data_IF_108787316966
#
_entry.id   IF_108787316966
#
_cell.length_a   1.000
_cell.length_b   1.000
_cell.length_c   1.000
_cell.angle_alpha   90.00
_cell.angle_beta   90.00
_cell.angle_gamma   90.00
#
_symmetry.space_group_name_H-M   'P 1'
#
loop_
_entity.id
_entity.type
_entity.pdbx_description
1 polymer ?
#
# COMPACT_ATOMS: atom_id res chain seq x y z
N UNK A 1 -10.25 -34.34 61.47
CA UNK A 1 -10.15 -32.77 60.25
C UNK A 1 -9.17 -32.75 58.91
N UNK A 2 -8.52 -32.94 59.71
CA UNK A 2 -6.90 -31.98 58.90
C UNK A 2 -6.18 -32.82 57.70
N UNK A 3 -6.48 -34.16 57.86
CA UNK A 3 -6.35 -34.90 56.58
C UNK A 3 -6.61 -34.55 55.12
N UNK A 4 -7.94 -34.27 55.74
CA UNK A 4 -8.66 -33.84 54.47
C UNK A 4 -8.74 -32.13 53.82
N UNK A 5 -8.25 -31.44 54.62
CA UNK A 5 -8.05 -30.17 54.21
C UNK A 5 -6.04 -30.11 53.43
N UNK A 6 -5.65 -30.67 53.97
CA UNK A 6 -4.46 -31.46 53.37
C UNK A 6 -4.11 -31.68 51.89
N UNK A 7 -5.30 -32.87 51.82
CA UNK A 7 -5.42 -33.33 50.40
C UNK A 7 -6.21 -32.31 49.87
N UNK A 8 -6.67 -31.62 50.37
CA UNK A 8 -7.49 -30.79 49.16
C UNK A 8 -6.66 -29.35 48.96
N UNK A 9 -6.33 -29.35 49.35
CA UNK A 9 -4.88 -27.67 49.58
C UNK A 9 -3.58 -28.54 48.53
N UNK A 10 -3.20 -29.67 48.52
CA UNK A 10 -2.35 -30.19 47.77
C UNK A 10 -2.57 -30.45 46.14
N UNK A 11 -4.25 -31.15 45.86
CA UNK A 11 -5.00 -31.10 44.87
C UNK A 11 -5.15 -29.61 44.32
N UNK A 12 -5.51 -28.55 45.20
CA UNK A 12 -6.06 -27.33 44.64
C UNK A 12 -4.26 -26.50 43.69
N UNK A 13 -3.04 -26.69 45.16
CA UNK A 13 -1.86 -26.32 44.03
C UNK A 13 -1.15 -26.87 43.04
N UNK A 14 -1.67 -28.73 43.13
CA UNK A 14 -1.56 -28.97 41.61
C UNK A 14 -2.14 -28.39 40.47
N UNK A 15 -3.69 -28.29 40.73
CA UNK A 15 -4.02 -28.24 39.58
C UNK A 15 -3.88 -26.32 39.25
N UNK A 16 -3.17 -25.74 39.66
CA UNK A 16 -3.06 -24.52 39.44
C UNK A 16 -1.60 -23.97 39.01
N UNK A 17 -0.72 -25.11 39.16
CA UNK A 17 0.59 -25.49 38.60
C UNK A 17 -0.06 -25.93 37.33
N UNK A 18 -0.78 -26.72 36.67
CA UNK A 18 -1.12 -27.87 35.71
C UNK A 18 -1.73 -26.37 34.78
N UNK A 19 -2.48 -25.27 35.28
CA UNK A 19 -3.30 -24.46 34.58
C UNK A 19 -2.04 -23.35 34.43
N UNK A 20 -1.21 -23.04 34.94
CA UNK A 20 -0.28 -22.10 34.51
C UNK A 20 0.82 -22.40 33.54
N UNK A 21 1.17 -23.87 33.51
CA UNK A 21 2.06 -24.49 32.91
C UNK A 21 1.35 -25.13 31.59
N UNK A 22 -0.13 -24.84 31.04
CA UNK A 22 -0.77 -24.90 30.09
C UNK A 22 -1.29 -23.46 29.23
N UNK A 23 -1.59 -22.58 30.24
CA UNK A 23 -2.28 -21.67 30.10
C UNK A 23 -1.28 -20.56 29.29
N UNK A 24 -0.09 -20.44 30.47
CA UNK A 24 0.90 -19.55 30.35
C UNK A 24 1.63 -19.73 29.05
N UNK A 25 2.10 -20.92 28.43
CA UNK A 25 2.36 -20.95 27.33
C UNK A 25 1.22 -20.72 26.07
N UNK A 26 0.43 -21.26 26.78
CA UNK A 26 -0.40 -21.16 25.22
C UNK A 26 -1.41 -19.57 25.16
N UNK A 27 -1.32 -19.01 26.25
CA UNK A 27 -1.06 -17.20 26.46
C UNK A 27 -0.39 -16.55 25.24
N UNK A 28 1.01 -16.74 25.94
CA UNK A 28 2.52 -16.49 25.21
C UNK A 28 2.69 -16.81 24.19
N UNK A 29 2.18 -18.27 23.60
CA UNK A 29 2.01 -18.21 21.98
C UNK A 29 0.97 -17.61 21.27
N UNK A 30 -0.25 -17.52 21.50
CA UNK A 30 -1.33 -16.77 21.28
C UNK A 30 -0.95 -14.96 21.56
N UNK A 31 -0.28 -14.87 22.06
CA UNK A 31 0.37 -13.03 22.66
C UNK A 31 1.95 -12.94 21.35
N UNK A 32 2.52 -14.05 20.75
CA UNK A 32 3.88 -14.81 19.90
C UNK A 32 2.57 -14.62 18.63
N UNK A 33 1.77 -14.98 18.91
CA UNK A 33 1.35 -15.12 17.36
C UNK A 33 0.65 -13.74 16.86
N UNK A 34 1.33 -12.63 17.51
CA UNK A 34 0.74 -12.05 16.35
C UNK A 34 1.61 -12.00 15.04
N UNK A 35 0.82 -12.74 14.14
CA UNK A 35 1.23 -12.66 12.64
C UNK A 35 1.48 -11.61 12.07
N UNK A 36 2.26 -10.47 12.20
CA UNK A 36 2.84 -9.41 12.16
C UNK A 36 2.12 -9.27 10.88
N UNK A 37 1.86 -8.40 9.52
CA UNK A 37 1.08 -8.64 8.64
C UNK A 37 2.45 -8.73 7.37
N UNK A 38 3.12 -10.18 7.05
CA UNK A 38 3.93 -10.21 6.11
C UNK A 38 3.58 -9.10 5.00
N UNK A 39 2.32 -9.13 4.80
CA UNK A 39 2.45 -7.99 2.79
C UNK A 39 3.23 -6.79 2.72
N UNK A 40 4.04 -6.66 1.39
CA UNK A 40 4.27 -5.42 0.96
C UNK A 40 2.69 -4.60 0.72
N UNK A 41 3.50 -3.51 0.31
CA UNK A 41 2.25 -2.35 -0.09
C UNK A 41 2.91 -1.82 -1.51
N UNK A 42 2.49 -1.15 -2.22
CA UNK A 42 3.00 0.18 -3.36
C UNK A 42 1.92 1.08 -3.32
N UNK A 43 1.89 2.11 -3.71
CA UNK A 43 1.05 3.54 -3.91
C UNK A 43 1.29 3.66 -5.41
N UNK A 44 0.39 3.83 -6.16
CA UNK A 44 0.17 4.76 -7.67
C UNK A 44 -0.49 5.67 -7.37
N UNK A 45 -0.19 6.57 -7.72
CA UNK A 45 -1.34 7.34 -8.08
C UNK A 45 -1.00 8.25 -9.99
N UNK A 46 -2.98 7.69 -10.44
CA UNK A 46 -2.60 8.00 -12.04
C UNK A 46 -3.76 9.48 -11.49
N UNK A 47 -2.24 10.42 -12.47
CA UNK A 47 -2.81 11.86 -12.42
C UNK A 47 -3.51 11.72 -14.07
N UNK A 48 -4.68 11.37 -14.19
CA UNK A 48 -5.58 11.74 -15.93
C UNK A 48 -5.51 12.86 -15.90
N UNK A 49 -5.96 13.30 -16.59
CA UNK A 49 -6.83 14.81 -17.24
C UNK A 49 -8.06 15.22 -16.34
N UNK A 50 -8.83 14.24 -16.29
CA UNK A 50 -10.12 15.14 -15.54
C UNK A 50 -10.01 14.77 -13.76
N UNK A 51 -9.39 13.74 -13.29
CA UNK A 51 -9.12 13.66 -12.18
C UNK A 51 -7.88 12.85 -11.70
N UNK A 52 -7.70 12.73 -10.60
CA UNK A 52 -6.46 11.78 -10.08
C UNK A 52 -6.99 10.76 -9.12
N UNK A 53 -6.29 9.69 -9.10
CA UNK A 53 -6.67 8.46 -8.30
C UNK A 53 -5.65 7.61 -7.91
N UNK A 54 -6.01 7.56 -6.38
CA UNK A 54 -4.72 6.78 -5.84
C UNK A 54 -5.35 5.34 -5.66
N UNK A 55 -4.05 4.23 -6.03
CA UNK A 55 -4.31 3.06 -5.59
C UNK A 55 -3.21 2.37 -4.99
N UNK A 56 -3.89 1.69 -3.57
CA UNK A 56 -2.70 1.12 -2.97
C UNK A 56 -2.93 -0.60 -3.62
N UNK A 57 -1.42 -1.05 -3.47
CA UNK A 57 -2.05 -2.32 -3.79
C UNK A 57 -0.86 -3.13 -2.54
N UNK A 58 -0.93 -4.69 -2.34
CA UNK A 58 -0.71 -5.30 -1.21
C UNK A 58 -0.27 -6.92 -1.91
N UNK A 59 0.84 -7.33 -1.30
CA UNK A 59 0.83 -8.84 -1.74
C UNK A 59 1.92 -9.53 -0.64
N UNK A 60 1.89 -10.71 -0.36
CA UNK A 60 2.61 -11.21 0.38
C UNK A 60 3.93 -10.96 0.02
N UNK A 61 4.77 -11.12 1.40
CA UNK A 61 6.39 -11.14 0.90
C UNK A 61 7.00 -12.16 -0.28
N UNK A 62 6.42 -13.02 0.46
CA UNK A 62 6.69 -14.11 -0.05
C UNK A 62 6.27 -14.23 -1.65
N UNK A 63 7.46 -14.91 -2.87
CA UNK A 63 6.98 -14.88 -3.94
C UNK A 63 6.33 -15.95 -3.89
N UNK A 64 4.60 -15.99 -4.62
CA UNK A 64 4.82 -17.90 -5.58
C UNK A 64 4.95 -17.96 -6.63
N UNK A 65 6.14 -18.84 -7.17
CA UNK A 65 6.43 -19.00 -8.24
C UNK A 65 7.11 -17.97 -9.00
N UNK A 66 8.42 -17.05 -8.47
CA UNK A 66 8.90 -15.90 -8.46
C UNK A 66 8.16 -14.77 -8.82
N UNK A 67 7.04 -14.56 -8.64
CA UNK A 67 5.81 -13.89 -8.95
C UNK A 67 5.22 -13.28 -7.53
N UNK A 68 4.99 -12.03 -7.28
CA UNK A 68 4.23 -11.82 -6.45
C UNK A 68 2.65 -11.71 -6.77
N UNK A 69 1.69 -12.38 -6.24
CA UNK A 69 0.34 -12.00 -6.41
C UNK A 69 -0.29 -10.11 -6.08
N UNK A 70 -0.19 -9.58 -6.80
CA UNK A 70 -1.05 -7.97 -6.08
C UNK A 70 -1.98 -8.12 -6.42
N UNK A 71 -2.35 -7.61 -5.33
CA UNK A 71 -4.13 -7.00 -5.53
C UNK A 71 -4.41 -5.83 -5.42
N UNK A 72 -5.34 -5.31 -5.86
CA UNK A 72 -6.16 -3.87 -5.04
C UNK A 72 -5.89 -4.06 -3.41
N UNK A 73 -5.72 -2.86 -2.78
CA UNK A 73 -6.24 -3.20 -1.57
C UNK A 73 -7.41 -1.76 -1.03
N UNK A 74 -7.05 -0.83 -1.43
CA UNK A 74 -7.66 0.24 -0.99
C UNK A 74 -7.68 1.16 -2.31
N UNK A 75 -8.40 2.33 -2.89
CA UNK A 75 -8.48 3.57 -3.12
C UNK A 75 -8.46 4.78 -2.64
N UNK A 76 -8.60 5.74 -3.67
CA UNK A 76 -9.21 7.28 -3.37
C UNK A 76 -9.37 7.71 -4.62
N UNK A 77 -10.03 8.76 -4.75
CA UNK A 77 -9.88 9.72 -6.06
C UNK A 77 -9.65 11.21 -5.35
N UNK A 78 -8.90 11.74 -5.54
CA UNK A 78 -8.92 13.24 -5.13
C UNK A 78 -9.61 13.66 -5.73
N UNK A 79 -10.18 15.09 -4.83
CA UNK A 79 -10.99 15.92 -5.07
C UNK A 79 -10.60 17.19 -6.29
N UNK A 80 -11.71 17.13 -6.86
CA UNK A 80 -10.90 18.27 -8.18
C UNK A 80 -10.59 17.94 -9.77
N UNK A 81 -9.98 18.54 -10.14
CA UNK A 81 -9.51 17.59 -11.49
C UNK A 81 -7.77 17.28 -11.40
N UNK A 82 -7.86 16.75 -12.47
CA UNK A 82 -6.58 16.30 -12.91
C UNK A 82 -5.46 17.62 -12.48
N UNK A 83 -4.82 17.21 -12.41
CA UNK A 83 -2.81 17.78 -11.81
C UNK A 83 -2.63 18.85 -12.88
N UNK A 84 -3.51 18.42 -13.77
CA UNK A 84 -2.73 19.86 -15.22
C UNK A 84 -4.08 21.22 -14.80
N UNK A 85 -5.13 20.84 -14.84
CA UNK A 85 -6.05 21.87 -14.18
C UNK A 85 -5.87 23.09 -13.04
N UNK A 86 -4.31 22.67 -12.49
CA UNK A 86 -3.89 23.66 -11.40
C UNK A 86 -2.70 24.25 -11.76
N UNK A 87 -2.54 24.54 -13.54
CA UNK A 87 -1.88 25.09 -13.86
C UNK A 87 -1.94 26.78 -13.84
N UNK A 88 -0.60 27.70 -13.15
CA UNK A 88 -1.01 29.18 -12.74
C UNK A 88 -1.88 29.33 -11.54
N UNK A 89 -1.78 27.95 -10.57
CA UNK A 89 -2.42 27.89 -9.40
C UNK A 89 -1.43 27.38 -8.32
N UNK A 90 -0.32 28.50 -7.66
CA UNK A 90 0.89 27.19 -6.71
C UNK A 90 0.33 26.70 -5.67
N UNK A 91 0.61 25.70 -5.32
CA UNK A 91 0.27 25.01 -4.87
C UNK A 91 -0.99 23.86 -4.29
N UNK A 92 -2.10 24.44 -5.58
CA UNK A 92 -3.14 23.77 -5.37
C UNK A 92 -3.29 22.75 -5.82
N UNK A 93 -2.20 21.88 -7.03
CA UNK A 93 -1.46 20.68 -7.30
C UNK A 93 -1.10 19.59 -5.98
N UNK A 94 -0.68 19.96 -5.24
CA UNK A 94 -0.20 19.71 -4.08
C UNK A 94 -0.75 19.04 -2.98
N UNK A 95 -2.03 20.32 -3.15
CA UNK A 95 -3.20 20.16 -1.60
C UNK A 95 -4.26 19.45 -2.07
N UNK A 96 -4.72 18.97 -3.59
CA UNK A 96 -5.54 18.21 -4.00
C UNK A 96 -5.34 16.97 -3.56
N UNK A 97 -3.83 16.10 -3.57
CA UNK A 97 -3.19 15.17 -2.99
C UNK A 97 -3.60 15.05 -1.77
N UNK A 98 -3.75 15.63 -0.59
CA UNK A 98 -3.62 15.31 0.55
C UNK A 98 -4.07 14.87 1.25
N UNK A 99 -6.13 14.54 0.88
CA UNK A 99 -6.85 14.05 1.58
C UNK A 99 -6.40 12.26 1.59
N UNK A 100 -6.24 11.92 -0.03
CA UNK A 100 -5.21 10.62 -0.77
C UNK A 100 -4.32 10.02 -0.11
N UNK A 101 -3.40 11.02 0.24
CA UNK A 101 -2.43 10.23 0.95
C UNK A 101 -2.36 10.29 2.97
N UNK A 102 -3.06 11.20 2.87
CA UNK A 102 -4.05 10.98 4.37
C UNK A 102 -4.49 9.73 4.52
N UNK A 103 -5.49 9.37 3.77
CA UNK A 103 -5.75 7.92 3.38
C UNK A 103 -4.74 6.89 3.67
N UNK A 104 -3.85 7.16 2.72
CA UNK A 104 -2.72 5.91 2.75
C UNK A 104 -2.11 5.41 3.88
N UNK A 105 -1.96 7.27 4.84
CA UNK A 105 -1.30 6.81 5.78
C UNK A 105 -1.83 5.50 7.41
N UNK A 106 -3.25 5.85 6.86
CA UNK A 106 -4.26 4.81 7.54
C UNK A 106 -4.63 3.66 6.82
N UNK A 107 -3.85 3.07 6.02
CA UNK A 107 -4.54 1.91 5.05
C UNK A 107 -3.50 1.18 5.02
N UNK A 108 -2.19 1.87 5.28
CA UNK A 108 -0.95 1.23 5.29
C UNK A 108 -0.35 1.32 6.94
N UNK A 109 0.34 0.08 7.32
CA UNK A 109 0.50 0.11 8.72
C UNK A 109 1.95 0.53 8.49
N UNK A 110 2.40 1.37 10.09
CA UNK A 110 3.21 2.57 10.13
C UNK A 110 4.62 2.08 10.11
N UNK A 111 4.86 0.36 10.31
CA UNK A 111 6.02 -0.24 10.26
C UNK A 111 6.66 -0.70 8.87
N UNK A 112 5.40 -0.34 7.79
CA UNK A 112 5.53 -0.65 6.52
C UNK A 112 6.15 0.48 5.56
N UNK A 113 5.33 1.85 5.82
CA UNK A 113 5.22 2.79 5.12
C UNK A 113 6.95 3.10 4.67
N UNK A 114 7.73 3.38 5.73
CA UNK A 114 9.08 3.45 4.70
C UNK A 114 9.27 2.55 3.94
N UNK A 115 9.10 1.96 3.55
CA UNK A 115 9.27 0.81 2.48
C UNK A 115 8.74 0.59 0.99
N UNK A 116 7.37 1.33 1.53
CA UNK A 116 6.52 1.11 0.89
C UNK A 116 6.26 2.31 -0.46
N UNK A 117 6.55 1.83 -2.04
CA UNK A 117 6.92 2.44 -2.64
C UNK A 117 5.72 3.74 -3.24
N UNK A 118 6.44 4.49 -3.45
CA UNK A 118 5.19 5.99 -4.03
C UNK A 118 6.28 6.45 -5.33
N UNK A 119 4.44 6.35 -6.57
CA UNK A 119 4.67 6.93 -7.88
C UNK A 119 3.81 7.64 -8.22
N UNK A 120 3.91 8.82 -9.02
CA UNK A 120 2.35 8.82 -9.48
C UNK A 120 2.78 9.05 -10.87
N UNK A 121 1.57 8.65 -11.91
CA UNK A 121 1.85 8.36 -13.44
C UNK A 121 0.73 9.97 -13.61
N UNK A 122 1.77 10.93 -14.33
CA UNK A 122 1.00 11.88 -14.78
C UNK A 122 0.56 11.35 -17.13
N UNK A 123 -1.03 11.09 -17.54
CA UNK A 123 -1.28 11.03 -18.63
C UNK A 123 -1.59 12.02 -19.35
N UNK A 124 -2.14 11.98 -20.20
CA UNK A 124 -2.62 12.83 -21.43
C UNK A 124 -3.14 14.49 -21.28
N UNK A 125 -3.20 14.67 -20.21
CA UNK A 125 -3.53 15.97 -18.97
C UNK A 125 -2.74 16.90 -19.39
N UNK A 126 -1.55 16.33 -18.32
CA UNK A 126 0.25 17.15 -18.32
C UNK A 126 1.03 17.26 -19.63
N UNK A 127 0.66 16.26 -20.23
CA UNK A 127 1.34 15.94 -21.63
C UNK A 127 1.20 17.24 -22.74
N UNK A 128 -0.81 17.72 -22.47
CA UNK A 128 -0.96 18.55 -23.39
C UNK A 128 -0.35 19.91 -22.89
N UNK A 129 -0.75 19.83 -21.35
CA UNK A 129 -0.27 21.43 -20.50
C UNK A 129 1.25 21.54 -21.18
N UNK A 130 2.12 20.48 -20.68
CA UNK A 130 3.40 20.65 -21.37
C UNK A 130 3.92 21.13 -22.77
N UNK A 131 2.65 20.56 -23.69
CA UNK A 131 3.01 21.48 -25.23
C UNK A 131 2.79 23.15 -24.87
N UNK A 132 1.34 22.69 -24.32
CA UNK A 132 1.00 24.43 -24.42
C UNK A 132 2.11 25.54 -23.31
N UNK A 133 2.30 24.75 -22.24
CA UNK A 133 3.11 25.95 -21.03
C UNK A 133 3.98 24.66 -20.44
N UNK A 134 5.02 24.71 -20.98
CA UNK A 134 6.50 23.89 -20.37
C UNK A 134 6.60 24.45 -18.95
N UNK A 135 6.58 25.48 -18.24
CA UNK A 135 6.59 26.37 -17.27
C UNK A 135 5.95 25.92 -16.31
N UNK A 136 4.58 25.98 -16.69
CA UNK A 136 3.80 25.73 -15.88
C UNK A 136 3.71 24.20 -15.46
N UNK A 137 3.74 23.46 -16.58
CA UNK A 137 4.29 21.82 -16.79
C UNK A 137 4.83 21.28 -15.24
N UNK A 138 6.01 22.05 -15.20
CA UNK A 138 7.25 21.31 -14.53
C UNK A 138 7.12 22.10 -13.35
N UNK A 139 5.97 23.25 -13.01
CA UNK A 139 5.95 23.63 -11.92
C UNK A 139 4.91 22.82 -10.73
N UNK A 140 3.98 22.53 -11.88
CA UNK A 140 2.74 21.39 -11.24
C UNK A 140 3.32 19.90 -10.84
N UNK A 141 4.55 19.35 -11.80
CA UNK A 141 5.74 18.47 -11.43
C UNK A 141 6.33 18.46 -10.43
N UNK A 142 6.75 19.43 -10.05
CA UNK A 142 7.68 20.00 -9.13
C UNK A 142 6.81 20.18 -7.51
N UNK A 143 5.56 20.70 -7.50
CA UNK A 143 4.48 20.30 -6.56
C UNK A 143 4.45 19.18 -5.82
N UNK A 144 4.02 18.86 -6.91
CA UNK A 144 3.64 17.30 -6.75
C UNK A 144 4.57 16.41 -6.00
N UNK A 145 5.82 16.31 -6.93
CA UNK A 145 6.93 15.77 -6.41
C UNK A 145 7.27 16.30 -5.00
N UNK A 146 7.28 17.50 -4.49
CA UNK A 146 7.41 17.94 -3.23
C UNK A 146 6.81 17.76 -2.18
N UNK A 147 5.49 17.55 -2.89
CA UNK A 147 3.78 17.31 -1.69
C UNK A 147 4.42 15.47 -1.61
N UNK A 148 4.47 14.70 -2.40
CA UNK A 148 4.41 13.50 -2.24
C UNK A 148 5.87 12.88 -1.65
N UNK A 149 7.26 13.37 -1.86
CA UNK A 149 8.48 13.52 -0.89
C UNK A 149 8.11 13.74 0.45
N UNK A 150 7.24 14.29 1.03
CA UNK A 150 7.18 14.79 2.41
C UNK A 150 6.19 13.81 3.12
N UNK A 151 5.67 12.67 2.62
CA UNK A 151 5.23 12.07 3.13
C UNK A 151 6.20 10.33 3.64
N UNK A 152 5.80 9.82 4.46
CA UNK A 152 6.53 8.61 5.62
C UNK A 152 6.87 7.67 3.92
N UNK A 153 6.67 7.78 2.75
CA UNK A 153 6.51 6.25 1.98
C UNK A 153 8.15 6.67 1.14
N UNK A 154 8.56 5.51 0.28
CA UNK A 154 9.42 5.43 -0.44
C UNK A 154 9.14 6.16 -1.32
N UNK A 155 9.04 7.32 -1.48
CA UNK A 155 9.48 8.22 -3.15
C UNK A 155 10.31 7.89 -3.74
N UNK A 156 9.50 7.03 -5.04
CA UNK A 156 10.56 7.04 -6.55
C UNK A 156 10.00 8.07 -7.24
N UNK A 157 9.09 8.10 -7.74
CA UNK A 157 9.25 9.08 -9.63
C UNK A 157 7.45 9.78 -9.02
N UNK A 158 8.10 11.13 -9.74
CA UNK A 158 6.32 11.41 -10.48
C UNK A 158 7.03 12.10 -11.58
N UNK A 159 6.37 11.65 -13.07
CA UNK A 159 6.34 12.10 -14.26
C UNK A 159 5.31 11.96 -15.40
N UNK A 160 5.54 12.47 -16.26
CA UNK A 160 4.78 12.44 -17.32
C UNK A 160 4.86 11.19 -18.43
N UNK A 161 3.96 10.50 -18.55
CA UNK A 161 3.88 9.11 -19.07
C UNK A 161 4.42 9.25 -20.66
N UNK A 162 4.81 8.48 -21.24
CA UNK A 162 4.62 8.36 -22.64
C UNK A 162 3.39 7.64 -22.96
N UNK A 163 2.68 8.19 -24.19
CA UNK A 163 1.26 7.30 -24.99
C UNK A 163 1.71 5.66 -24.75
N UNK A 164 2.94 5.09 -25.21
CA UNK A 164 3.45 4.05 -25.46
C UNK A 164 4.11 3.21 -23.48
N UNK A 165 4.25 4.34 -22.99
CA UNK A 165 4.38 3.56 -21.35
C UNK A 165 3.39 3.57 -20.57
N UNK A 166 1.81 4.09 -21.05
CA UNK A 166 0.76 4.19 -20.29
C UNK A 166 -0.22 3.43 -20.82
N UNK A 167 0.00 2.62 -22.27
CA UNK A 167 -0.48 1.70 -22.79
C UNK A 167 0.25 0.46 -23.16
N UNK A 168 1.59 0.12 -22.67
CA UNK A 168 2.28 -1.12 -22.16
C UNK A 168 1.69 -1.33 -20.39
N UNK A 169 1.84 -0.29 -19.70
CA UNK A 169 1.84 -0.69 -18.87
C UNK A 169 -0.35 -1.00 -18.34
N UNK A 170 -1.04 -0.37 -19.08
CA UNK A 170 -2.39 -1.04 -19.45
C UNK A 170 -2.32 -2.37 -19.72
N UNK A 171 -1.73 -3.17 -20.97
CA UNK A 171 -1.80 -4.08 -21.20
C UNK A 171 -1.00 -5.43 -20.46
N UNK A 172 -0.01 -4.84 -19.60
CA UNK A 172 0.38 -5.69 -19.05
C UNK A 172 -0.42 -5.84 -17.61
N UNK A 173 -0.94 -4.84 -17.02
CA UNK A 173 -1.98 -5.05 -15.75
C UNK A 173 -3.19 -6.06 -16.30
N UNK A 174 -3.43 -5.70 -17.82
CA UNK A 174 -4.89 -6.61 -17.82
C UNK A 174 -4.29 -8.34 -17.97
N UNK A 175 -2.93 -8.70 -18.77
CA UNK A 175 -2.66 -9.75 -19.04
C UNK A 175 -2.55 -10.23 -17.84
N UNK A 176 -1.78 -9.63 -16.64
CA UNK A 176 -1.71 -10.06 -15.13
C UNK A 176 -2.74 -10.15 -14.53
N UNK A 177 -3.46 -9.83 -14.17
CA UNK A 177 -4.87 -10.22 -13.98
C UNK A 177 -6.03 -11.09 -14.33
N UNK A 178 -5.72 -11.39 -16.08
CA UNK A 178 -6.14 -12.30 -16.23
C UNK A 178 -5.54 -14.07 -16.27
N UNK A 179 -4.18 -13.59 -15.58
CA UNK A 179 -3.60 -14.52 -14.78
C UNK A 179 -2.62 -15.47 -16.52
N UNK A 180 -2.77 -14.70 -17.72
CA UNK A 180 -1.93 -15.07 -18.94
C UNK A 180 -0.20 -15.21 -19.02
N UNK A 181 0.05 -14.43 -17.86
CA UNK A 181 1.90 -14.95 -17.53
C UNK A 181 2.13 -16.15 -16.91
N UNK A 182 0.99 -16.60 -15.89
CA UNK A 182 0.97 -17.63 -15.14
C UNK A 182 1.42 -18.66 -15.99
N UNK A 183 2.04 -20.14 -16.35
CA UNK A 183 2.54 -21.01 -17.10
C UNK A 183 2.04 -21.73 -16.23
N UNK A 184 1.07 -22.33 -16.30
CA UNK A 184 0.22 -24.02 -15.63
C UNK A 184 1.55 -24.73 -15.96
N UNK A 185 2.20 -25.32 -15.34
CA UNK A 185 2.56 -26.78 -15.66
C UNK A 185 1.75 -28.12 -15.91
N UNK A 186 0.87 -28.14 -16.94
CA UNK A 186 -0.04 -29.62 -17.08
C UNK A 186 1.25 -30.19 -16.62
N UNK A 187 1.28 -31.00 -15.15
CA UNK A 187 1.56 -32.67 -14.86
C UNK A 187 0.59 -33.62 -15.77
N UNK A 188 1.27 -33.67 -17.15
CA UNK A 188 0.77 -35.10 -17.87
C UNK A 188 0.59 -35.78 -17.31
#
# INVERSE_FOLDING_TARGET
MTVRLIGLSKLLLGVSVCVCMVVCPVCLCVALRQTGDLSRYGIVLDAGSSHTSMFIYKWPADKQNGTGVVTQHSECDAKGGGISSYAGKPGEAAKSLEECMNHALKEIPKSRQHQTPLCLGATAGMRLLKLINRTESEQVLKEVRDKLSSYPFKFKEAKILSGQEEGAYGWVTVNYLLENFIKVIRVN
#
